data_IF_319772709720
#
_entry.id   IF_319772709720
#
_cell.length_a   1.000
_cell.length_b   1.000
_cell.length_c   1.000
_cell.angle_alpha   90.00
_cell.angle_beta   90.00
_cell.angle_gamma   90.00
#
_symmetry.space_group_name_H-M   'P 1'
#
loop_
_entity.id
_entity.type
_entity.pdbx_description
1 polymer ?
#
# COMPACT_ATOMS: atom_id res chain seq x y z
N UNK A 1 18.90 1.79 -10.42
CA UNK A 1 18.18 2.16 -9.57
C UNK A 1 18.22 1.78 -8.27
N UNK A 2 18.05 2.87 -7.40
CA UNK A 2 18.45 2.55 -6.28
C UNK A 2 16.72 2.30 -5.47
N UNK A 3 16.39 1.16 -4.61
CA UNK A 3 15.26 1.29 -4.19
C UNK A 3 15.16 0.95 -2.63
N UNK A 4 14.63 1.71 -1.92
CA UNK A 4 14.10 1.74 -0.49
C UNK A 4 12.44 1.50 -0.30
N UNK A 5 12.56 -0.15 0.52
CA UNK A 5 11.23 0.46 1.01
C UNK A 5 11.83 0.72 2.96
N UNK A 6 10.67 1.84 3.18
CA UNK A 6 10.65 2.55 4.55
C UNK A 6 9.69 2.02 5.47
N UNK A 7 9.46 1.39 6.73
CA UNK A 7 8.11 1.44 7.58
C UNK A 7 7.76 3.32 7.51
N UNK A 8 6.47 3.80 7.72
CA UNK A 8 5.53 5.02 7.91
C UNK A 8 5.50 5.52 9.07
N UNK A 9 6.09 6.01 10.13
CA UNK A 9 5.66 6.33 11.15
C UNK A 9 4.29 7.29 11.44
N UNK A 10 3.47 7.19 12.57
CA UNK A 10 2.31 7.89 12.92
C UNK A 10 2.50 9.45 12.52
N UNK A 11 3.50 9.96 12.64
CA UNK A 11 3.84 11.51 12.01
C UNK A 11 3.98 11.80 10.69
N UNK A 12 3.74 10.80 10.08
CA UNK A 12 4.32 10.78 8.87
C UNK A 12 2.96 10.25 7.70
N UNK A 13 1.80 9.92 8.64
CA UNK A 13 0.83 8.99 8.32
C UNK A 13 -0.13 9.62 6.90
N UNK A 14 -0.06 11.06 6.77
CA UNK A 14 -0.98 11.20 5.45
C UNK A 14 -0.05 10.77 4.45
N UNK A 15 1.46 10.95 4.05
CA UNK A 15 2.01 9.88 2.87
C UNK A 15 1.09 8.61 2.15
N UNK A 16 0.79 8.01 3.34
CA UNK A 16 -0.17 6.77 3.06
C UNK A 16 -1.58 7.29 2.29
N UNK A 17 -2.14 8.20 3.11
CA UNK A 17 -3.07 8.81 2.96
C UNK A 17 -3.51 9.12 1.37
N UNK A 18 -2.66 10.10 0.96
CA UNK A 18 -2.05 10.59 -0.14
C UNK A 18 -1.84 9.87 -1.26
N UNK A 19 -1.32 8.88 -1.07
CA UNK A 19 -1.08 7.95 -1.95
C UNK A 19 -2.12 6.91 -2.55
N UNK A 20 -3.07 6.84 -1.27
CA UNK A 20 -3.83 5.46 -1.37
C UNK A 20 -5.15 6.33 -2.58
N UNK A 21 -5.29 7.83 -2.31
CA UNK A 21 -5.78 8.61 -3.44
C UNK A 21 -5.47 8.19 -4.94
N UNK A 22 -4.66 8.72 -5.13
CA UNK A 22 -3.59 8.25 -6.44
C UNK A 22 -4.24 6.47 -6.63
N UNK A 23 -3.94 5.42 -6.00
CA UNK A 23 -4.12 4.05 -5.70
C UNK A 23 -5.27 4.09 -6.18
N UNK A 24 -6.79 4.66 -5.26
CA UNK A 24 -7.96 4.30 -5.48
C UNK A 24 -8.14 4.82 -6.84
N UNK A 25 -7.76 5.81 -7.52
CA UNK A 25 -8.31 6.02 -8.67
C UNK A 25 -7.78 5.41 -9.79
N UNK A 26 -6.67 5.07 -9.99
CA UNK A 26 -6.51 4.02 -10.42
C UNK A 26 -7.33 2.49 -10.37
N UNK A 27 -7.40 2.46 -9.63
CA UNK A 27 -8.62 1.32 -9.17
C UNK A 27 -9.68 1.51 -10.04
N UNK A 28 -10.12 2.69 -9.98
CA UNK A 28 -11.35 2.96 -10.72
C UNK A 28 -11.56 2.57 -12.16
N UNK A 29 -10.22 2.60 -12.24
CA UNK A 29 -10.06 2.16 -14.26
C UNK A 29 -10.77 0.78 -15.11
N UNK A 30 -10.98 -0.49 -13.59
CA UNK A 30 -11.51 -1.82 -13.54
C UNK A 30 -12.87 -2.06 -12.89
N UNK A 31 -13.52 -0.88 -12.22
CA UNK A 31 -14.44 -1.23 -11.61
C UNK A 31 -15.60 -0.08 -12.11
N UNK A 32 -16.55 -0.21 -13.36
CA UNK A 32 -17.31 0.58 -13.62
C UNK A 32 -18.05 0.89 -13.07
N UNK A 33 -19.36 0.27 -11.61
CA UNK A 33 -20.08 0.48 -11.31
C UNK A 33 -19.90 0.40 -9.34
N UNK A 34 -18.91 0.32 -8.69
CA UNK A 34 -18.79 0.21 -7.26
C UNK A 34 -18.64 1.89 -7.32
N UNK A 35 -19.57 1.83 -6.11
CA UNK A 35 -19.56 3.71 -5.26
C UNK A 35 -18.53 4.02 -4.50
N UNK A 36 -17.78 2.70 -4.13
CA UNK A 36 -16.44 3.31 -3.71
C UNK A 36 -15.67 3.75 -3.98
N UNK A 37 -15.70 3.65 -5.41
CA UNK A 37 -14.67 4.77 -6.27
C UNK A 37 -15.67 5.96 -6.88
N UNK A 38 -16.31 6.43 -6.20
CA UNK A 38 -17.18 8.01 -6.32
C UNK A 38 -16.93 8.99 -5.69
N UNK A 39 -15.83 10.08 -6.14
CA UNK A 39 -15.15 11.41 -5.29
C UNK A 39 -16.81 11.79 -4.37
N UNK A 40 -15.91 12.08 -2.79
CA UNK A 40 -16.80 13.40 -2.26
C UNK A 40 -16.86 15.08 -3.22
N UNK A 41 -18.10 15.70 -2.52
CA UNK A 41 -17.65 16.66 -3.12
C UNK A 41 -16.57 17.76 -2.49
N UNK A 42 -15.72 17.10 -1.81
CA UNK A 42 -14.20 17.73 -1.67
C UNK A 42 -13.75 17.48 -2.53
N UNK A 43 -13.70 16.56 -3.65
CA UNK A 43 -13.42 16.06 -4.82
C UNK A 43 -11.63 14.95 -3.88
N UNK A 44 -11.74 14.73 -3.00
CA UNK A 44 -11.22 13.42 -2.44
C UNK A 44 -12.03 12.22 -2.73
N UNK A 45 -11.33 10.68 -2.90
CA UNK A 45 -12.17 9.58 -2.30
C UNK A 45 -12.29 9.51 -1.02
N UNK A 46 -13.11 8.96 -0.42
CA UNK A 46 -13.56 8.42 0.94
C UNK A 46 -12.50 7.43 1.32
N UNK A 47 -11.54 7.21 2.54
CA UNK A 47 -10.72 6.35 2.91
C UNK A 47 -11.39 5.59 3.76
N UNK A 48 -11.14 4.48 4.27
CA UNK A 48 -11.43 3.65 5.40
C UNK A 48 -10.66 3.68 6.34
N UNK A 49 -11.72 3.42 7.26
CA UNK A 49 -10.70 3.79 8.72
C UNK A 49 -10.10 2.99 9.06
N UNK A 50 -9.64 1.71 8.51
CA UNK A 50 -9.25 0.98 8.75
C UNK A 50 -7.32 1.25 8.50
N UNK A 51 -7.34 2.24 7.62
CA UNK A 51 -5.53 2.59 7.36
C UNK A 51 -5.40 3.63 9.07
N UNK A 52 -5.71 3.73 9.93
CA UNK A 52 -5.62 4.40 11.11
C UNK A 52 -5.31 2.89 11.94
N UNK A 53 -5.58 2.03 11.46
CA UNK A 53 -5.40 0.77 12.27
C UNK A 53 -3.72 0.31 11.92
N UNK A 54 -3.44 0.82 10.61
CA UNK A 54 -1.89 0.48 10.83
C UNK A 54 -0.94 0.84 11.82
N UNK A 55 -0.69 2.35 12.79
CA UNK A 55 -0.71 2.92 13.35
C UNK A 55 -1.02 2.53 15.15
N UNK A 56 -1.99 1.72 15.24
CA UNK A 56 -2.70 1.24 16.41
C UNK A 56 -2.57 -0.02 16.49
N UNK A 57 -2.17 -1.52 15.65
CA UNK A 57 -2.33 -2.51 15.72
C UNK A 57 -0.61 -3.11 15.53
N UNK A 58 -0.15 -3.51 16.41
CA UNK A 58 1.37 -4.05 16.42
C UNK A 58 1.23 -5.29 15.18
N UNK A 59 0.39 -5.41 14.71
CA UNK A 59 0.33 -6.83 13.36
C UNK A 59 0.20 -6.07 12.06
N UNK A 60 -0.13 -4.93 11.79
CA UNK A 60 -0.25 -4.36 10.71
C UNK A 60 1.29 -3.15 10.39
N UNK A 61 1.33 -3.65 9.34
CA UNK A 61 2.61 -2.76 8.79
C UNK A 61 2.44 -1.43 7.90
N UNK A 62 2.76 0.03 7.42
CA UNK A 62 2.67 0.60 6.26
C UNK A 62 4.00 0.72 6.03
N UNK A 63 4.27 0.83 4.49
CA UNK A 63 5.59 0.84 4.31
C UNK A 63 5.43 1.91 2.97
N UNK A 64 6.34 2.60 2.32
CA UNK A 64 6.38 3.20 1.01
C UNK A 64 7.65 2.59 0.65
N UNK A 65 7.77 2.87 -0.75
CA UNK A 65 8.59 2.98 -1.47
C UNK A 65 9.58 3.69 -1.66
N UNK A 66 11.03 3.81 -2.14
CA UNK A 66 11.60 4.78 -2.98
C UNK A 66 12.42 4.44 -4.03
N UNK A 67 12.53 5.56 -4.92
CA UNK A 67 13.10 4.66 -6.24
C UNK A 67 14.51 5.90 -6.56
N UNK A 68 15.82 6.11 -5.98
CA UNK A 68 16.75 7.14 -6.13
C UNK A 68 16.08 8.23 -5.43
N UNK A 69 15.95 7.47 -4.13
CA UNK A 69 15.41 9.05 -3.28
C UNK A 69 13.81 9.64 -3.59
N UNK A 70 12.92 9.14 -4.38
CA UNK A 70 11.64 9.36 -4.59
C UNK A 70 10.45 8.69 -4.48
N UNK A 71 9.75 8.80 -4.35
CA UNK A 71 8.38 8.07 -3.62
C UNK A 71 8.25 8.04 -4.89
N UNK A 72 7.98 6.14 -5.03
CA UNK A 72 7.27 5.47 -6.04
C UNK A 72 6.26 4.47 -5.90
N UNK A 73 5.91 4.33 -4.75
CA UNK A 73 4.83 3.19 -4.43
C UNK A 73 4.96 3.27 -2.68
N UNK A 74 3.57 2.41 -2.61
CA UNK A 74 3.61 1.66 -0.81
C UNK A 74 2.79 0.55 -1.10
N UNK A 75 2.91 -0.05 0.27
CA UNK A 75 2.16 -1.40 0.55
C UNK A 75 2.01 -1.57 2.06
N UNK A 76 0.70 -1.88 2.35
CA UNK A 76 0.13 -2.30 3.28
C UNK A 76 0.42 -3.47 3.88
N UNK A 77 0.82 -4.12 4.51
CA UNK A 77 1.32 -5.39 5.33
C UNK A 77 0.52 -5.75 6.40
N UNK A 78 -0.15 -6.81 6.56
CA UNK A 78 -0.50 -7.24 7.82
C UNK A 78 -0.69 -8.77 8.34
N UNK A 79 -0.49 -9.47 9.73
CA UNK A 79 -1.02 -10.54 9.67
C UNK A 79 -2.14 -11.02 10.51
N UNK A 80 -2.89 -11.62 10.12
CA UNK A 80 -4.17 -12.13 10.89
C UNK A 80 -4.39 -12.53 12.02
N UNK A 81 -5.59 -13.17 12.46
CA UNK A 81 -6.04 -14.12 13.57
C UNK A 81 -5.07 -15.02 13.84
N UNK A 82 -5.28 -15.67 12.12
CA UNK A 82 -4.81 -17.14 12.25
C UNK A 82 -3.05 -16.82 11.91
N UNK A 83 -2.51 -16.00 12.07
CA UNK A 83 -1.03 -15.94 11.73
C UNK A 83 -0.56 -15.93 10.26
N UNK A 84 -1.36 -15.74 9.61
CA UNK A 84 -1.03 -15.66 8.26
C UNK A 84 -0.94 -14.12 7.53
N UNK A 85 0.05 -13.97 6.69
CA UNK A 85 0.88 -12.72 6.43
C UNK A 85 0.08 -11.97 5.30
N UNK A 86 -0.28 -10.97 5.09
CA UNK A 86 -1.41 -10.56 3.30
C UNK A 86 -0.89 -9.30 3.44
N UNK A 87 -0.67 -9.05 2.47
CA UNK A 87 0.10 -7.26 1.93
C UNK A 87 -1.39 -7.01 1.17
N UNK A 88 -2.17 -6.49 2.01
CA UNK A 88 -3.58 -5.93 1.80
C UNK A 88 -3.65 -4.51 0.35
N UNK A 89 -2.63 -3.72 0.70
CA UNK A 89 -2.39 -2.74 -0.25
C UNK A 89 -1.23 -2.72 -0.68
N UNK A 90 -1.38 -2.48 -2.25
CA UNK A 90 -0.03 -2.89 -3.37
C UNK A 90 -0.01 -1.63 -4.37
N UNK A 91 0.80 -1.10 -4.16
CA UNK A 91 1.18 0.32 -5.45
C UNK A 91 2.06 0.67 -5.71
N UNK A 92 2.78 0.46 -7.21
CA UNK A 92 3.63 1.47 -7.63
C UNK A 92 3.27 2.50 -8.87
N UNK A 93 3.31 3.53 -8.76
CA UNK A 93 3.29 4.72 -9.49
C UNK A 93 3.51 3.94 -10.62
N UNK A 94 3.09 4.70 -11.78
CA UNK A 94 2.88 3.64 -13.61
C UNK A 94 4.12 4.00 -13.94
N UNK A 95 4.75 5.19 -13.95
CA UNK A 95 5.90 5.98 -14.48
C UNK A 95 7.37 4.68 -13.81
N UNK A 96 6.91 4.22 -13.06
CA UNK A 96 8.03 3.24 -12.13
C UNK A 96 7.92 1.77 -12.04
N UNK A 97 6.91 1.76 -13.35
CA UNK A 97 6.10 -0.37 -13.36
C UNK A 97 7.22 -0.25 -14.71
N UNK A 98 7.24 -1.83 -14.71
CA UNK A 98 8.37 -2.62 -15.46
C UNK A 98 9.82 -2.22 -15.08
N UNK A 99 10.13 -1.57 -14.32
CA UNK A 99 11.77 -1.31 -13.59
C UNK A 99 12.39 -2.48 -12.79
N UNK A 100 11.46 -3.13 -12.10
CA UNK A 100 11.80 -3.96 -11.01
C UNK A 100 11.10 -3.40 -9.67
N UNK A 101 10.51 -2.30 -9.58
CA UNK A 101 9.79 -1.55 -8.26
C UNK A 101 9.42 -2.50 -7.58
N UNK A 102 7.89 -2.60 -8.35
CA UNK A 102 6.96 -3.90 -7.90
C UNK A 102 8.12 -4.97 -7.37
N UNK A 103 8.46 -5.31 -7.83
CA UNK A 103 9.09 -6.94 -7.56
C UNK A 103 9.98 -6.96 -6.47
N UNK A 104 10.90 -5.54 -6.54
CA UNK A 104 11.94 -5.23 -5.17
C UNK A 104 10.78 -5.02 -3.89
N UNK A 105 9.49 -4.41 -3.77
CA UNK A 105 8.77 -4.37 -2.83
C UNK A 105 8.17 -5.44 -2.16
N UNK A 106 7.77 -6.60 -3.01
CA UNK A 106 7.21 -7.98 -2.53
C UNK A 106 7.97 -8.95 -2.30
N UNK A 107 9.63 -9.13 -2.61
CA UNK A 107 10.17 -9.22 -2.10
C UNK A 107 10.84 -9.42 -1.06
N UNK A 108 10.83 -7.71 -0.33
CA UNK A 108 11.64 -7.57 0.48
C UNK A 108 10.53 -7.60 2.09
N UNK A 109 9.47 -7.73 1.34
CA UNK A 109 8.08 -8.04 2.32
C UNK A 109 8.16 -9.65 3.05
N UNK A 110 7.87 -10.35 1.93
CA UNK A 110 8.47 -11.75 2.05
C UNK A 110 9.25 -12.13 2.65
N UNK A 111 10.52 -11.74 2.89
CA UNK A 111 11.54 -11.49 3.38
C UNK A 111 11.51 -11.45 4.65
N UNK A 112 10.83 -10.36 5.01
CA UNK A 112 10.96 -9.56 6.54
C UNK A 112 9.86 -10.70 7.46
N UNK A 113 8.99 -11.01 6.65
CA UNK A 113 7.78 -11.74 7.25
C UNK A 113 7.54 -13.15 7.16
N UNK A 114 8.09 -13.88 7.82
CA UNK A 114 8.78 -15.44 7.39
C UNK A 114 7.12 -16.11 7.75
N UNK A 115 6.82 -17.29 7.22
CA UNK A 115 5.79 -18.13 7.96
C UNK A 115 4.39 -17.94 6.61
N UNK A 116 2.96 -18.31 7.14
CA UNK A 116 1.96 -18.48 6.10
C UNK A 116 1.90 -17.49 5.15
N UNK A 117 1.62 -17.41 4.22
CA UNK A 117 1.31 -16.21 3.68
C UNK A 117 -0.34 -16.57 3.07
N UNK A 118 -1.12 -15.53 2.50
CA UNK A 118 -2.13 -15.96 1.30
C UNK A 118 -2.43 -14.89 0.46
N UNK A 119 -1.99 -15.08 -0.44
CA UNK A 119 -1.82 -14.44 -2.25
C UNK A 119 -3.18 -14.31 -2.21
N UNK A 120 -3.43 -12.79 -2.58
CA UNK A 120 -4.87 -12.88 -3.13
C UNK A 120 -4.30 -12.20 -4.84
N UNK A 121 -5.62 -13.07 -5.43
CA UNK A 121 -5.27 -13.67 -7.02
C UNK A 121 -6.35 -12.60 -7.56
#
# INVERSE_FOLDING_TARGET
>A
MKFELLEVQEKDKNVIYNLMQIYTYELSFYEDENTDFVLLDTGLYKMSKYIDMYWQDDNRHPYILKCDGKLCGFALYRKDELNINEIAEFFVLNSYRKKGAGRFMADTIFKKYTGKWRVNT
#
